data_IF_802409272929
#
_entry.id   IF_802409272929
#
_cell.length_a   1.000
_cell.length_b   1.000
_cell.length_c   1.000
_cell.angle_alpha   90.00
_cell.angle_beta   90.00
_cell.angle_gamma   90.00
#
_symmetry.space_group_name_H-M   'P 1'
#
loop_
_entity.id
_entity.type
_entity.pdbx_description
1 polymer ?
#
# COMPACT_ATOMS: atom_id res chain seq x y z
N UNK A 1 19.24 12.88 23.24
CA UNK A 1 19.63 13.63 21.70
C UNK A 1 19.70 15.12 21.48
N UNK A 2 20.70 15.18 20.82
CA UNK A 2 21.29 16.71 20.23
C UNK A 2 20.07 17.76 19.50
N UNK A 3 19.83 18.57 19.71
CA UNK A 3 18.83 19.17 19.20
C UNK A 3 19.30 19.31 17.50
N UNK A 4 20.26 19.38 17.42
CA UNK A 4 20.61 19.01 15.49
C UNK A 4 19.98 17.67 14.93
N UNK A 5 20.06 16.55 16.30
CA UNK A 5 19.75 15.61 15.61
C UNK A 5 18.00 15.28 15.51
N UNK A 6 17.10 16.30 16.80
CA UNK A 6 15.90 16.32 16.74
C UNK A 6 15.54 17.06 15.42
N UNK A 7 16.18 18.20 14.92
CA UNK A 7 15.40 18.91 13.97
C UNK A 7 15.65 18.15 12.62
N UNK A 8 16.56 17.10 12.45
CA UNK A 8 16.54 16.62 11.52
C UNK A 8 16.01 15.31 11.43
N UNK A 9 15.52 14.60 12.25
CA UNK A 9 14.14 13.46 12.78
C UNK A 9 13.12 13.82 12.18
N UNK A 10 12.52 15.89 12.84
CA UNK A 10 11.32 16.21 12.31
C UNK A 10 11.12 16.76 11.35
N UNK A 11 12.38 16.90 10.33
CA UNK A 11 12.11 17.39 8.96
C UNK A 11 11.98 16.25 8.13
N UNK A 12 13.12 14.65 8.28
CA UNK A 12 12.51 13.93 7.60
C UNK A 12 11.23 12.88 8.06
N UNK A 13 10.82 13.06 9.04
CA UNK A 13 9.47 12.73 9.11
C UNK A 13 8.44 13.34 8.29
N UNK A 14 8.29 15.08 8.53
CA UNK A 14 7.24 16.15 7.66
C UNK A 14 7.99 15.60 6.09
N UNK A 15 8.77 15.44 5.74
CA UNK A 15 9.24 15.07 4.16
C UNK A 15 8.36 14.10 4.10
N UNK A 16 8.84 12.87 4.53
CA UNK A 16 8.00 11.24 4.11
C UNK A 16 6.56 11.60 4.21
N UNK A 17 6.15 12.60 5.34
CA UNK A 17 4.93 12.21 5.66
C UNK A 17 4.30 13.46 4.54
N UNK A 18 4.70 14.53 4.01
CA UNK A 18 4.09 15.44 2.60
C UNK A 18 4.13 14.15 1.23
N UNK A 19 5.68 13.46 1.04
CA UNK A 19 4.97 12.40 0.14
C UNK A 19 4.32 11.16 0.17
N UNK A 20 3.90 10.98 1.36
CA UNK A 20 3.05 9.69 1.48
C UNK A 20 1.36 10.36 1.61
N UNK A 21 0.88 11.59 1.95
CA UNK A 21 0.01 12.34 1.48
C UNK A 21 -0.09 12.53 -0.04
N UNK A 22 0.96 13.33 -0.88
CA UNK A 22 0.91 13.43 -2.08
C UNK A 22 0.66 12.39 -3.15
N UNK A 23 1.32 11.23 -2.93
CA UNK A 23 1.01 9.96 -3.34
C UNK A 23 -0.24 9.29 -3.71
N UNK A 24 -1.22 9.44 -2.12
CA UNK A 24 -2.36 9.21 -1.97
C UNK A 24 -3.66 9.93 -2.74
N UNK A 25 -2.99 11.33 -2.91
CA UNK A 25 -3.96 12.41 -3.70
C UNK A 25 -3.95 11.88 -5.06
N UNK A 26 -2.47 12.02 -5.38
CA UNK A 26 -2.28 11.50 -6.89
C UNK A 26 -2.99 10.55 -7.00
N UNK A 27 -2.70 9.14 -6.59
CA UNK A 27 -3.52 7.94 -6.48
C UNK A 27 -5.04 7.97 -6.81
N UNK A 28 -5.49 8.91 -6.45
CA UNK A 28 -7.32 8.93 -5.92
C UNK A 28 -7.38 10.05 -7.37
N UNK A 29 -6.91 10.48 -7.84
CA UNK A 29 -6.49 11.48 -8.76
C UNK A 29 -6.60 11.25 -9.93
N UNK A 30 -5.52 10.34 -10.06
CA UNK A 30 -5.07 10.08 -11.95
C UNK A 30 -4.48 8.62 -11.44
N UNK A 31 -4.67 8.16 -12.66
CA UNK A 31 -4.56 6.69 -13.05
C UNK A 31 -2.69 6.45 -12.18
N UNK A 32 -2.16 7.43 -12.17
CA UNK A 32 -0.23 7.15 -11.70
C UNK A 32 -0.26 7.00 -10.55
N UNK A 33 0.49 5.90 -9.44
CA UNK A 33 1.04 5.80 -8.16
C UNK A 33 2.39 5.84 -8.06
N UNK A 34 3.32 5.90 -7.07
CA UNK A 34 4.16 5.71 -6.62
C UNK A 34 4.58 4.15 -6.44
N UNK A 35 5.96 3.37 -6.85
CA UNK A 35 5.89 1.87 -7.16
C UNK A 35 5.32 1.65 -5.89
N UNK A 36 4.54 0.19 -5.15
CA UNK A 36 3.98 0.10 -4.32
C UNK A 36 4.72 -0.56 -3.05
N UNK A 37 6.27 -0.76 -3.41
CA UNK A 37 7.31 -1.06 -2.55
C UNK A 37 7.89 0.26 -2.30
N UNK A 38 7.79 1.11 -3.25
CA UNK A 38 8.37 2.97 -2.43
C UNK A 38 7.52 3.03 -1.78
N UNK A 39 6.23 3.54 -2.05
CA UNK A 39 5.24 3.75 -1.36
C UNK A 39 5.01 3.05 -0.31
N UNK A 40 4.95 2.63 0.30
CA UNK A 40 5.03 1.08 1.28
C UNK A 40 6.31 1.69 2.38
N UNK A 41 7.58 1.51 1.73
CA UNK A 41 8.65 2.21 2.69
C UNK A 41 8.48 3.45 2.88
N UNK A 42 7.99 4.46 2.08
CA UNK A 42 8.05 5.66 2.85
C UNK A 42 7.12 6.08 4.15
N UNK A 43 5.28 5.23 3.60
CA UNK A 43 4.75 5.37 4.82
C UNK A 43 4.93 4.70 5.90
N UNK A 44 5.77 3.35 5.77
CA UNK A 44 6.32 2.89 7.15
C UNK A 44 7.37 3.89 7.48
N UNK A 45 7.96 4.21 7.05
CA UNK A 45 9.22 5.38 7.81
C UNK A 45 8.53 6.73 8.32
N UNK A 46 7.43 7.00 7.30
CA UNK A 46 7.01 8.29 8.38
C UNK A 46 6.01 7.74 9.43
N UNK A 47 5.74 6.46 9.63
CA UNK A 47 5.14 5.88 11.32
C UNK A 47 5.79 5.75 12.17
N UNK A 48 7.53 4.73 11.60
CA UNK A 48 7.93 4.88 12.84
C UNK A 48 8.31 5.64 13.65
N UNK A 49 9.27 7.07 12.37
CA UNK A 49 9.60 8.10 12.93
C UNK A 49 8.96 8.67 13.30
N UNK A 50 7.07 8.84 13.20
CA UNK A 50 6.11 9.73 14.37
C UNK A 50 6.96 9.06 15.91
N UNK A 51 6.72 7.75 16.01
CA UNK A 51 6.85 6.73 16.78
C UNK A 51 7.81 7.16 17.70
N UNK A 52 9.00 7.46 17.18
CA UNK A 52 10.29 7.41 17.75
C UNK A 52 10.33 8.96 17.83
N UNK A 53 10.12 10.23 17.50
CA UNK A 53 9.52 11.27 18.18
C UNK A 53 8.98 11.14 19.24
N UNK A 54 7.85 10.40 18.94
CA UNK A 54 7.15 10.48 20.59
C UNK A 54 7.74 10.20 21.68
N UNK A 55 8.70 8.64 21.55
CA UNK A 55 9.36 8.99 22.86
C UNK A 55 10.53 9.57 23.18
N UNK A 56 11.06 10.33 21.85
CA UNK A 56 11.86 11.55 21.96
C UNK A 56 11.21 13.22 22.77
N UNK A 57 9.81 13.00 22.22
CA UNK A 57 9.02 14.54 22.69
C UNK A 57 8.59 14.21 23.74
N UNK A 58 7.50 13.97 24.07
CA UNK A 58 6.13 13.43 24.90
C UNK A 58 6.70 12.72 25.97
N UNK A 59 7.52 11.95 26.12
CA UNK A 59 8.60 11.60 27.72
C UNK A 59 8.95 12.53 28.28
N UNK A 60 9.27 14.15 27.88
CA UNK A 60 10.08 15.23 28.10
C UNK A 60 8.81 16.14 28.75
N UNK A 61 8.16 16.39 27.61
CA UNK A 61 7.03 17.39 28.15
C UNK A 61 5.53 17.08 27.25
N UNK A 62 4.64 16.53 28.30
CA UNK A 62 3.86 15.86 27.66
C UNK A 62 2.58 16.63 27.02
N UNK A 63 3.00 17.63 27.11
CA UNK A 63 1.46 19.06 27.20
C UNK A 63 1.81 19.91 25.91
N UNK A 64 2.84 19.90 25.23
CA UNK A 64 2.84 20.87 23.89
C UNK A 64 1.91 20.23 22.69
N UNK A 65 1.80 21.27 21.87
CA UNK A 65 0.61 20.78 20.62
C UNK A 65 1.69 19.58 19.71
N UNK A 66 3.28 19.46 19.73
CA UNK A 66 3.77 18.91 18.99
C UNK A 66 4.33 17.42 19.52
N UNK A 67 3.66 16.89 20.94
CA UNK A 67 3.96 15.74 21.45
C UNK A 67 2.59 15.56 21.42
N UNK A 68 0.90 16.39 21.21
CA UNK A 68 -0.13 15.78 21.04
C UNK A 68 -0.28 15.02 19.42
N UNK A 69 0.65 15.37 18.80
CA UNK A 69 0.85 14.77 17.42
C UNK A 69 1.46 13.94 17.84
N UNK A 70 2.69 13.51 18.18
CA UNK A 70 3.02 12.87 17.81
C UNK A 70 2.85 11.15 18.76
N UNK A 71 1.53 11.47 19.81
CA UNK A 71 1.37 10.60 20.09
C UNK A 71 0.17 9.91 19.89
N UNK A 72 -0.46 10.50 18.96
CA UNK A 72 -1.22 9.68 17.79
C UNK A 72 -0.60 8.23 17.05
N UNK A 73 0.93 8.67 16.95
CA UNK A 73 1.23 7.66 16.24
C UNK A 73 1.42 6.22 17.50
N UNK A 74 2.15 6.57 18.75
CA UNK A 74 2.16 5.69 19.55
C UNK A 74 0.44 5.34 19.84
N UNK A 75 -0.31 5.91 20.03
CA UNK A 75 -1.60 5.70 19.83
C UNK A 75 -1.94 4.09 19.07
N UNK A 76 -1.43 4.47 18.13
CA UNK A 76 -1.94 3.93 16.49
C UNK A 76 -0.99 2.38 16.77
N UNK A 77 -0.19 2.48 16.87
CA UNK A 77 1.24 1.18 17.46
C UNK A 77 0.42 0.33 18.07
N UNK A 78 -0.13 1.45 19.77
CA UNK A 78 -0.53 0.43 20.75
C UNK A 78 -1.67 -0.51 20.40
N UNK A 79 -2.75 0.28 19.45
CA UNK A 79 -4.04 -0.70 18.81
C UNK A 79 -3.58 -1.56 18.44
N UNK A 80 -2.46 -1.10 17.40
CA UNK A 80 -1.95 -2.15 16.04
C UNK A 80 -1.74 -3.38 16.71
N UNK A 81 -0.72 -2.97 17.76
CA UNK A 81 0.02 -4.91 18.77
C UNK A 81 -1.52 -5.19 19.97
N UNK A 82 -1.99 -4.38 20.62
CA UNK A 82 -3.07 -4.91 21.08
C UNK A 82 -4.11 -5.88 20.22
N UNK A 83 -4.34 -5.26 18.65
CA UNK A 83 -5.17 -5.81 17.71
C UNK A 83 -4.74 -7.01 17.26
N UNK A 84 -3.33 -7.54 17.69
CA UNK A 84 -2.61 -8.63 16.74
C UNK A 84 -2.58 -9.85 18.35
N UNK A 85 -2.80 -8.83 19.54
CA UNK A 85 -2.56 -9.87 20.52
C UNK A 85 -3.89 -10.48 20.93
N UNK A 86 -4.65 -9.79 21.03
CA UNK A 86 -6.62 -10.26 21.65
C UNK A 86 -6.91 -11.01 20.04
N UNK A 87 -6.29 -10.82 19.32
CA UNK A 87 -7.36 -11.39 17.86
C UNK A 87 -8.78 -11.89 18.07
N UNK A 88 -9.18 -11.06 18.25
CA UNK A 88 -10.70 -10.60 18.22
C UNK A 88 -10.86 -10.02 17.09
N UNK A 89 -12.21 -10.40 16.63
CA UNK A 89 -13.17 -10.10 15.64
C UNK A 89 -12.82 -8.64 15.41
N UNK A 90 -13.41 -7.82 16.41
CA UNK A 90 -13.59 -6.45 16.56
C UNK A 90 -12.28 -5.76 16.13
N UNK A 91 -11.43 -7.07 16.49
CA UNK A 91 -10.05 -6.07 16.52
C UNK A 91 -9.46 -6.21 15.34
N UNK A 92 -9.56 -6.91 14.34
CA UNK A 92 -9.45 -6.95 13.14
C UNK A 92 -9.67 -6.30 12.19
N UNK A 93 -11.18 -6.19 12.08
CA UNK A 93 -11.91 -5.11 11.42
C UNK A 93 -11.15 -3.81 12.17
N UNK A 94 -10.98 -3.37 12.91
CA UNK A 94 -9.77 -2.04 13.57
C UNK A 94 -8.77 -2.38 12.69
N UNK A 95 -7.94 -3.34 12.98
CA UNK A 95 -6.45 -3.02 12.35
C UNK A 95 -6.83 -3.45 10.74
N UNK A 96 -7.64 -4.34 10.23
CA UNK A 96 -8.48 -3.91 8.58
C UNK A 96 -8.12 -2.49 8.22
N UNK A 97 -8.88 -1.68 8.54
CA UNK A 97 -9.40 0.00 8.43
C UNK A 97 -7.97 0.60 8.60
N UNK A 98 -6.98 0.25 9.35
CA UNK A 98 -6.07 1.18 9.92
C UNK A 98 -5.19 0.93 9.27
N UNK A 99 -4.12 -0.48 8.68
CA UNK A 99 -3.01 -1.62 7.77
C UNK A 99 -4.51 -0.84 6.22
N UNK A 100 -5.27 -0.73 6.09
CA UNK A 100 -5.47 -0.44 4.65
C UNK A 100 -4.59 0.46 3.56
N UNK A 101 -5.01 1.48 4.35
CA UNK A 101 -3.83 3.11 3.33
C UNK A 101 -2.35 2.23 3.23
N UNK A 102 -2.00 1.42 4.08
CA UNK A 102 -0.79 1.62 3.82
C UNK A 102 0.10 0.08 3.80
N UNK A 103 -1.33 -0.66 3.50
CA UNK A 103 -0.74 -2.23 2.95
C UNK A 103 -0.34 -2.11 1.45
N UNK A 104 0.55 -2.82 1.06
CA UNK A 104 1.18 -2.69 -1.04
C UNK A 104 -0.19 -3.75 -1.32
N UNK A 105 -0.65 -3.62 -2.38
CA UNK A 105 -1.04 -4.75 -2.71
C UNK A 105 0.22 -6.03 -3.29
N UNK A 106 -0.46 -6.74 -3.42
CA UNK A 106 0.11 -8.25 -3.15
C UNK A 106 0.33 -8.44 -4.85
N UNK A 107 1.76 -8.17 -5.42
CA UNK A 107 2.20 -8.84 -6.81
C UNK A 107 2.35 -10.03 -6.85
N UNK A 108 1.17 -10.94 -7.45
CA UNK A 108 1.46 -11.73 -8.08
C UNK A 108 1.67 -12.32 -9.16
N UNK A 109 2.07 -11.45 -10.24
CA UNK A 109 2.67 -11.81 -11.38
C UNK A 109 3.61 -10.42 -12.05
N UNK A 110 4.62 -10.58 -12.82
CA UNK A 110 5.41 -9.43 -13.16
C UNK A 110 5.35 -9.66 -14.87
N UNK A 111 5.05 -9.43 -15.94
CA UNK A 111 5.79 -9.59 -16.97
C UNK A 111 6.43 -8.51 -18.06
N UNK A 112 7.67 -8.04 -18.55
CA UNK A 112 7.62 -6.74 -19.36
C UNK A 112 7.22 -5.40 -18.86
N UNK A 113 7.19 -5.50 -17.58
CA UNK A 113 7.34 -4.28 -16.64
C UNK A 113 5.42 -3.85 -16.65
N UNK A 114 4.61 -4.94 -16.91
CA UNK A 114 2.83 -5.41 -16.40
C UNK A 114 3.50 -5.98 -15.18
N UNK A 115 2.47 -5.30 -14.12
CA UNK A 115 2.71 -6.18 -13.16
C UNK A 115 0.77 -6.50 -12.77
N UNK A 116 0.65 -7.52 -12.24
CA UNK A 116 -0.94 -8.07 -11.72
C UNK A 116 -0.60 -8.25 -10.01
N UNK A 117 -1.45 -7.68 -9.76
CA UNK A 117 -1.75 -7.68 -8.31
C UNK A 117 -2.76 -7.91 -7.44
N UNK A 118 -2.78 -8.37 -6.51
CA UNK A 118 -4.34 -8.25 -5.98
C UNK A 118 -4.29 -7.76 -4.28
N UNK A 119 -5.54 -6.03 -4.62
CA UNK A 119 -5.61 -5.08 -3.67
C UNK A 119 -5.89 -6.03 -2.63
N UNK A 120 -5.40 -5.18 -1.57
CA UNK A 120 -5.50 -5.44 0.03
C UNK A 120 -7.36 -5.47 0.05
N UNK A 121 -7.69 -5.90 0.16
CA UNK A 121 -9.19 -6.47 -0.04
C UNK A 121 -9.83 -6.62 1.68
N UNK A 122 -8.83 -6.78 2.31
CA UNK A 122 -9.67 -6.78 3.72
C UNK A 122 -10.40 -8.12 4.18
N UNK A 123 -11.10 -8.08 5.66
CA UNK A 123 -11.76 -9.10 5.92
C UNK A 123 -12.86 -9.80 5.40
N UNK A 124 -13.63 -8.85 4.74
CA UNK A 124 -15.55 -8.77 4.32
C UNK A 124 -15.01 -8.96 2.52
N UNK A 125 -13.94 -8.89 2.03
CA UNK A 125 -13.90 -8.37 0.51
C UNK A 125 -14.12 -9.55 -0.13
N UNK A 126 -15.32 -9.42 -1.86
CA UNK A 126 -15.23 -10.46 -2.72
C UNK A 126 -14.05 -10.85 -3.37
N UNK A 127 -14.18 -12.29 -3.06
CA UNK A 127 -12.33 -12.74 -3.64
C UNK A 127 -12.56 -12.40 -4.94
N UNK A 128 -11.09 -12.63 -5.46
CA UNK A 128 -10.66 -13.17 -6.73
C UNK A 128 -10.68 -11.32 -7.48
N UNK A 129 -10.43 -10.46 -7.06
CA UNK A 129 -10.47 -9.00 -7.85
C UNK A 129 -8.54 -8.87 -7.69
N UNK A 130 -8.53 -8.15 -9.19
CA UNK A 130 -7.35 -8.50 -9.61
C UNK A 130 -6.94 -6.88 -9.87
N UNK A 131 -6.17 -6.29 -10.06
CA UNK A 131 -5.12 -4.97 -10.53
C UNK A 131 -4.18 -5.28 -11.33
N UNK A 132 -4.38 -4.18 -12.86
CA UNK A 132 -3.60 -4.28 -13.42
C UNK A 132 -2.60 -2.67 -13.56
N UNK A 133 -1.85 -2.90 -13.13
CA UNK A 133 -0.12 -1.81 -13.55
C UNK A 133 0.66 -2.19 -14.41
N UNK A 134 1.26 -1.01 -14.76
CA UNK A 134 2.18 -1.15 -15.53
C UNK A 134 3.75 -0.21 -14.92
N UNK A 135 4.53 -0.77 -14.41
CA UNK A 135 5.58 0.10 -14.75
C UNK A 135 5.91 1.38 -15.24
N UNK A 136 5.94 2.51 -15.03
CA UNK A 136 6.47 3.87 -16.04
C UNK A 136 8.28 4.68 -14.70
N UNK A 137 8.44 4.61 -15.51
CA UNK A 137 9.17 5.71 -15.51
C UNK A 137 10.39 5.51 -13.83
N UNK A 138 10.28 3.76 -14.09
CA UNK A 138 11.04 3.28 -13.17
C UNK A 138 10.70 2.87 -11.15
N UNK A 139 9.93 4.33 -10.60
CA UNK A 139 9.23 4.65 -9.86
C UNK A 139 7.95 4.81 -9.66
N UNK A 140 7.36 4.84 -10.51
CA UNK A 140 6.05 5.41 -11.08
C UNK A 140 5.48 3.59 -11.55
N UNK A 141 4.33 3.56 -11.04
CA UNK A 141 3.36 2.93 -11.74
C UNK A 141 1.79 3.47 -12.53
N UNK A 142 1.69 3.14 -13.57
CA UNK A 142 0.06 3.35 -14.17
C UNK A 142 -0.92 2.24 -14.05
N UNK A 143 -1.58 2.78 -13.20
CA UNK A 143 -2.94 1.88 -12.77
C UNK A 143 -3.77 1.59 -14.26
N UNK A 144 -4.08 0.64 -14.75
CA UNK A 144 -5.35 0.24 -15.39
C UNK A 144 -6.80 -0.34 -15.16
N UNK A 145 -6.57 -0.24 -14.09
CA UNK A 145 -8.04 -0.71 -13.24
C UNK A 145 -7.89 -2.13 -12.66
N UNK A 146 -9.48 -2.35 -12.62
CA UNK A 146 -9.29 -3.61 -11.61
C UNK A 146 -10.47 -4.40 -12.26
N UNK A 147 -9.93 -6.30 -12.14
CA UNK A 147 -10.79 -7.12 -13.35
C UNK A 147 -11.27 -8.06 -12.40
N UNK A 148 -12.49 -8.65 -12.20
CA UNK A 148 -12.67 -9.97 -10.84
C UNK A 148 -12.59 -10.89 -11.83
N UNK A 149 -12.03 -12.24 -11.31
CA UNK A 149 -11.95 -13.85 -12.09
C UNK A 149 -12.50 -14.76 -11.51
N UNK A 150 -13.71 -15.65 -11.73
CA UNK A 150 -14.29 -16.37 -11.30
C UNK A 150 -13.06 -17.73 -11.22
N UNK A 151 -12.47 -17.53 -10.00
CA UNK A 151 -11.26 -18.78 -9.58
C UNK A 151 -9.99 -18.52 -9.74
N UNK A 152 -9.16 -19.41 -9.40
CA UNK A 152 -8.06 -18.95 -9.20
C UNK A 152 -7.36 -18.71 -10.54
N UNK A 153 -6.43 -17.91 -11.17
CA UNK A 153 -5.76 -18.00 -11.91
C UNK A 153 -4.15 -18.49 -11.76
N UNK A 154 -4.14 -19.08 -13.03
CA UNK A 154 -2.43 -20.12 -13.28
C UNK A 154 -1.81 -18.89 -13.81
N UNK A 155 -1.36 -18.28 -13.02
CA UNK A 155 0.17 -17.26 -13.12
C UNK A 155 1.35 -18.14 -14.13
N UNK A 156 1.44 -18.82 -13.47
CA UNK A 156 2.33 -20.10 -14.79
C UNK A 156 2.18 -19.58 -16.16
N UNK A 157 1.09 -20.12 -16.61
CA UNK A 157 0.09 -20.34 -18.06
C UNK A 157 0.41 -18.59 -18.32
N UNK A 158 0.33 -17.72 -17.99
CA UNK A 158 0.61 -16.20 -18.07
C UNK A 158 0.83 -15.85 -19.44
N UNK A 159 0.49 -15.29 -20.37
CA UNK A 159 0.90 -14.44 -21.38
C UNK A 159 0.36 -13.09 -21.75
N UNK A 160 1.57 -12.20 -21.56
CA UNK A 160 0.98 -10.38 -21.87
C UNK A 160 0.99 -10.40 -22.86
N UNK A 161 0.57 -10.10 -23.67
CA UNK A 161 0.60 -9.61 -25.15
C UNK A 161 0.03 -7.55 -25.15
N UNK A 162 1.06 -6.76 -25.41
CA UNK A 162 0.96 -5.20 -25.46
C UNK A 162 0.75 -5.06 -26.92
N UNK A 163 -0.36 -3.95 -27.46
CA UNK A 163 -0.49 -3.51 -28.78
C UNK A 163 -0.33 -1.57 -28.27
N UNK A 164 -0.62 -1.15 -29.21
CA UNK A 164 -1.02 0.39 -28.92
C UNK A 164 -1.89 0.81 -28.22
N UNK A 165 -3.05 -0.20 -28.40
CA UNK A 165 -4.34 0.33 -27.77
C UNK A 165 -4.89 -0.19 -25.90
N UNK A 166 -4.45 -1.77 -26.36
CA UNK A 166 -5.11 -2.63 -25.77
C UNK A 166 -3.86 -3.88 -24.64
N UNK A 167 -3.75 -4.15 -23.92
CA UNK A 167 -3.42 -5.12 -23.47
C UNK A 167 -3.99 -6.64 -23.43
N UNK A 168 -3.61 -7.54 -23.71
CA UNK A 168 -4.84 -9.06 -23.36
C UNK A 168 -3.81 -9.91 -22.72
N UNK A 169 -4.32 -10.30 -21.75
CA UNK A 169 -4.66 -11.07 -21.22
C UNK A 169 -4.38 -12.60 -21.37
N UNK A 170 -3.79 -13.89 -21.19
CA UNK A 170 -4.02 -14.85 -21.71
C UNK A 170 -3.59 -15.74 -20.50
N UNK A 171 -4.53 -16.35 -20.02
CA UNK A 171 -4.24 -17.20 -18.80
C UNK A 171 -5.34 -18.56 -18.75
N UNK A 172 -5.03 -19.93 -17.85
CA UNK A 172 -5.96 -20.86 -17.56
C UNK A 172 -6.17 -20.82 -16.22
N UNK A 173 -7.72 -21.14 -15.76
CA UNK A 173 -7.70 -21.22 -14.48
C UNK A 173 -7.65 -22.33 -13.84
N UNK A 174 -7.65 -22.63 -12.85
CA UNK A 174 -7.41 -24.05 -11.90
C UNK A 174 -8.21 -24.79 -12.37
N UNK A 175 -9.41 -24.36 -12.98
CA UNK A 175 -10.49 -25.77 -13.46
C UNK A 175 -10.09 -25.98 -15.10
N UNK A 176 -9.06 -25.11 -15.41
CA UNK A 176 -8.32 -25.68 -17.09
C UNK A 176 -9.02 -25.17 -17.80
N UNK A 177 -9.86 -24.13 -17.54
CA UNK A 177 -10.50 -23.65 -18.55
C UNK A 177 -9.17 -21.98 -19.07
N UNK A 178 -9.30 -21.96 -20.60
CA UNK A 178 -8.49 -20.79 -21.26
C UNK A 178 -8.93 -19.83 -21.36
N UNK A 179 -8.72 -18.61 -20.90
CA UNK A 179 -9.33 -17.33 -20.38
C UNK A 179 -8.51 -16.39 -21.45
N UNK A 180 -9.02 -15.34 -21.32
CA UNK A 180 -8.61 -14.49 -22.59
C UNK A 180 -9.01 -12.66 -22.13
N UNK A 181 -8.16 -12.04 -21.58
CA UNK A 181 -9.32 -11.03 -21.15
C UNK A 181 -8.57 -9.79 -21.71
N UNK A 182 -8.91 -8.47 -22.21
CA UNK A 182 -8.48 -7.45 -23.06
C UNK A 182 -8.79 -6.51 -22.09
N UNK A 183 -7.97 -5.40 -21.60
CA UNK A 183 -7.71 -4.11 -21.14
C UNK A 183 -7.49 -3.30 -21.90
N UNK A 184 -8.04 -2.18 -22.36
CA UNK A 184 -8.10 -0.51 -22.96
C UNK A 184 -7.04 0.44 -22.08
N UNK A 185 -5.67 1.13 -22.98
CA UNK A 185 -5.04 1.66 -21.88
C UNK A 185 -5.65 2.97 -21.44
#
# INVERSE_FOLDING_TARGET
MNNRLKKFFIRFHFVTLVIAIVDIIVKNLTAYSLEGNIAFWITISALLSGVVLFFCFSMKRPFNNLSFYFSLYALLATIVIIGFVFRSIIWFIILSILISPIYPDEKKYEQNGVIISEPFQGFLSRCCTFQLKKRELLIFEKDYGIFEEEGTINFETMKIKETEDQIELSYTTHSKEDKVKTIKK
#
